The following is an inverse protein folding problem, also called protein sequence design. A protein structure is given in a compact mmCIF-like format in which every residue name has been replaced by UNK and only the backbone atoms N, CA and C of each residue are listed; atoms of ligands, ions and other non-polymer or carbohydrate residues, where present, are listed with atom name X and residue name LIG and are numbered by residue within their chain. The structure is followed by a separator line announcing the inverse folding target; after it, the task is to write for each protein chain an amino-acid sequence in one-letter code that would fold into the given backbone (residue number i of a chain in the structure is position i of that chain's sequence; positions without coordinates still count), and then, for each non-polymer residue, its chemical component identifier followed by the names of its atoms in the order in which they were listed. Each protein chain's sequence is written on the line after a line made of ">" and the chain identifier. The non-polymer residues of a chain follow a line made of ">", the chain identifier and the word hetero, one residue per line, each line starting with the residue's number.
data_IF_584283839006
#
_entry.id   IF_584283839006
#
_cell.length_a   1.000
_cell.length_b   1.000
_cell.length_c   1.000
_cell.angle_alpha   90.00
_cell.angle_beta   90.00
_cell.angle_gamma   90.00
#
_symmetry.space_group_name_H-M   'P 1'
#
loop_
_entity.id
_entity.type
_entity.pdbx_description
1 polymer ?
#
# COMPACT_ATOMS: atom_id res chain seq x y z
N UNK A 1 -9.45 6.49 2.47
CA UNK A 1 -9.18 6.14 0.50
C UNK A 1 -9.27 4.61 -0.12
N UNK A 2 -8.28 4.34 0.08
CA UNK A 2 -8.02 3.11 0.00
C UNK A 2 -8.82 1.56 0.11
N UNK A 3 -9.41 1.71 1.36
CA UNK A 3 -10.91 0.55 1.59
C UNK A 3 -11.56 0.65 0.78
N UNK A 4 -12.43 2.05 0.50
CA UNK A 4 -13.42 2.13 -0.49
C UNK A 4 -13.02 1.83 -1.77
N UNK A 5 -11.79 2.49 -2.57
CA UNK A 5 -11.59 2.00 -3.84
C UNK A 5 -11.37 0.63 -3.92
N UNK A 6 -10.80 -0.05 -3.00
CA UNK A 6 -10.77 -1.57 -2.99
C UNK A 6 -12.34 -2.34 -2.81
N UNK A 7 -13.08 -1.54 -2.09
CA UNK A 7 -14.62 -2.21 -2.45
C UNK A 7 -15.46 -1.66 -3.31
N UNK A 8 -15.17 -0.84 -4.01
CA UNK A 8 -15.83 -0.13 -5.26
C UNK A 8 -15.23 -1.56 -6.65
N UNK A 9 -13.87 -2.24 -6.76
CA UNK A 9 -12.99 -2.56 -7.43
C UNK A 9 -13.60 -4.27 -7.40
N UNK A 10 -14.05 -4.62 -5.92
CA UNK A 10 -14.83 -5.58 -5.64
C UNK A 10 -16.06 -6.05 -6.59
N UNK A 11 -17.14 -4.71 -6.00
CA UNK A 11 -18.54 -4.42 -6.27
C UNK A 11 -18.60 -4.68 -8.00
N UNK A 12 -17.75 -3.52 -8.80
CA UNK A 12 -17.53 -3.59 -10.10
C UNK A 12 -16.94 -4.35 -11.17
N UNK A 13 -16.30 -5.38 -9.97
CA UNK A 13 -15.67 -6.67 -10.89
C UNK A 13 -16.54 -7.65 -11.59
N UNK A 14 -17.62 -7.86 -11.25
CA UNK A 14 -18.45 -8.11 -12.35
C UNK A 14 -19.48 -7.71 -13.24
N UNK A 15 -19.20 -6.29 -13.12
CA UNK A 15 -19.90 -5.46 -14.08
C UNK A 15 -19.45 -5.94 -15.64
N UNK A 16 -18.08 -5.93 -16.17
CA UNK A 16 -17.77 -6.47 -17.27
C UNK A 16 -16.33 -5.92 -17.14
N UNK A 17 -15.63 -6.65 -17.97
CA UNK A 17 -13.66 -6.32 -18.09
C UNK A 17 -13.38 -4.94 -18.06
N UNK A 18 -14.03 -4.28 -18.44
CA UNK A 18 -13.28 -2.99 -18.92
C UNK A 18 -13.68 -2.39 -17.45
N UNK A 19 -14.89 -2.30 -16.56
CA UNK A 19 -15.70 -1.73 -15.09
C UNK A 19 -14.10 -2.22 -14.27
N UNK A 20 -13.63 -3.66 -14.48
CA UNK A 20 -13.06 -4.25 -13.61
C UNK A 20 -11.64 -3.87 -13.75
N UNK A 21 -11.06 -3.62 -15.02
CA UNK A 21 -9.92 -3.45 -15.22
C UNK A 21 -9.79 -1.86 -14.45
N UNK A 22 -10.60 -1.03 -14.68
CA UNK A 22 -10.49 0.43 -14.15
C UNK A 22 -10.88 0.34 -12.74
N UNK A 23 -12.01 -0.09 -12.27
CA UNK A 23 -12.00 -0.27 -10.82
C UNK A 23 -10.41 -1.11 -9.85
N UNK A 24 -10.05 -1.75 -10.16
CA UNK A 24 -8.83 -2.34 -9.79
C UNK A 24 -7.50 -1.35 -9.93
N UNK A 25 -7.38 -0.59 -10.97
CA UNK A 25 -6.70 0.33 -11.11
C UNK A 25 -6.59 1.34 -9.61
N UNK A 26 -7.95 1.47 -9.96
CA UNK A 26 -8.40 2.88 -8.78
C UNK A 26 -7.58 2.25 -7.80
N UNK A 27 -8.30 1.10 -7.16
CA UNK A 27 -7.71 0.51 -5.97
C UNK A 27 -5.86 0.44 -5.75
N UNK A 28 -5.18 -0.05 -6.91
CA UNK A 28 -3.92 0.22 -6.75
C UNK A 28 -3.32 1.77 -6.78
N UNK A 29 -4.28 2.69 -7.12
CA UNK A 29 -3.38 3.73 -7.03
C UNK A 29 -3.84 4.37 -5.75
N UNK A 30 -4.82 4.18 -4.99
CA UNK A 30 -5.61 4.55 -4.12
C UNK A 30 -4.56 4.02 -2.65
N UNK A 31 -4.24 2.55 -2.97
CA UNK A 31 -3.49 1.50 -2.04
C UNK A 31 -1.75 2.58 -1.85
N UNK A 32 -1.40 2.59 -3.14
CA UNK A 32 0.13 3.75 -3.59
C UNK A 32 0.21 4.72 -2.73
N UNK A 33 -1.32 5.91 -2.77
CA UNK A 33 -1.21 6.94 -2.36
C UNK A 33 -1.36 6.69 -1.01
N UNK A 34 -1.86 6.11 -0.20
CA UNK A 34 -2.34 5.57 1.34
C UNK A 34 -0.55 5.12 1.70
N UNK A 35 0.41 4.31 0.81
CA UNK A 35 1.78 4.79 1.22
C UNK A 35 2.40 5.69 1.51
N UNK A 36 2.58 6.43 0.32
CA UNK A 36 3.24 8.07 0.37
C UNK A 36 2.25 8.96 1.50
N UNK A 37 0.76 8.52 1.95
CA UNK A 37 0.75 9.39 3.14
C UNK A 37 1.36 8.56 4.46
N UNK A 38 1.94 7.68 4.65
CA UNK A 38 2.32 6.65 5.69
C UNK A 38 3.62 7.44 5.41
N UNK A 39 4.42 7.34 4.74
CA UNK A 39 5.70 7.92 4.45
C UNK A 39 5.59 9.11 5.34
N UNK A 40 4.74 10.68 4.41
CA UNK A 40 4.94 11.50 5.07
C UNK A 40 4.36 11.58 6.45
N UNK A 41 3.31 10.96 7.12
CA UNK A 41 3.46 10.84 8.46
C UNK A 41 4.71 10.22 9.60
N UNK A 42 5.24 9.08 8.99
CA UNK A 42 6.20 8.72 9.33
C UNK A 42 7.43 9.87 9.45
N UNK A 43 7.75 10.10 8.29
CA UNK A 43 9.27 11.22 8.63
C UNK A 43 8.94 12.69 9.41
N UNK A 44 7.12 13.01 9.52
CA UNK A 44 7.02 14.27 10.77
C UNK A 44 6.99 13.30 12.08
N UNK A 45 6.88 12.50 12.12
CA UNK A 45 6.18 12.06 13.75
C UNK A 45 7.24 10.07 14.16
N UNK A 46 7.70 9.85 13.18
CA UNK A 46 8.56 8.20 13.54
C UNK A 46 9.94 8.63 13.17
N UNK A 47 10.25 9.18 12.50
CA UNK A 47 12.03 9.33 12.37
C UNK A 47 12.21 9.11 13.59
N UNK A 48 13.71 8.57 14.28
CA UNK A 48 14.53 8.48 15.05
C UNK A 48 15.16 9.76 15.25
N UNK A 49 15.05 10.54 16.10
CA UNK A 49 15.58 12.12 16.62
C UNK A 49 17.24 12.00 15.91
N UNK A 50 17.87 11.16 16.15
CA UNK A 50 19.45 11.00 15.77
C UNK A 50 19.70 11.15 13.97
N UNK A 51 18.15 10.65 13.21
CA UNK A 51 18.51 11.30 11.90
C UNK A 51 17.23 12.62 11.23
N UNK A 52 17.11 12.97 11.92
CA UNK A 52 16.17 14.58 11.82
C UNK A 52 17.17 15.07 11.32
N UNK A 53 17.86 15.52 9.79
CA UNK A 53 17.76 16.48 9.64
C UNK A 53 19.62 16.10 8.37
N UNK A 54 19.35 14.47 8.93
CA UNK A 54 20.43 13.31 8.04
C UNK A 54 19.87 13.47 6.44
N UNK A 55 21.27 13.05 5.41
CA UNK A 55 20.83 12.62 4.35
C UNK A 55 19.71 11.83 3.71
N UNK A 56 19.65 10.70 4.89
CA UNK A 56 18.61 9.88 4.57
C UNK A 56 16.76 10.94 5.15
N UNK A 57 16.79 11.39 5.74
CA UNK A 57 16.03 12.26 5.91
C UNK A 57 15.47 12.97 4.98
N UNK A 58 16.61 13.74 4.33
CA UNK A 58 16.18 14.73 3.40
C UNK A 58 16.08 13.97 2.24
N UNK A 59 16.12 12.48 1.66
CA UNK A 59 15.13 12.14 0.28
C UNK A 59 14.74 11.20 0.65
N UNK A 60 14.52 10.74 1.84
CA UNK A 60 12.63 10.50 1.87
C UNK A 60 11.69 10.45 1.78
N UNK A 61 11.32 11.48 1.83
CA UNK A 61 9.96 12.03 0.81
C UNK A 61 9.86 12.05 -0.29
N UNK A 62 10.74 12.15 -0.94
CA UNK A 62 10.89 12.36 -2.41
C UNK A 62 11.06 10.73 -3.02
N UNK A 63 12.18 10.41 -2.32
CA UNK A 63 12.13 8.80 -2.64
C UNK A 63 10.64 7.79 -2.59
N UNK A 64 9.58 8.60 -1.76
CA UNK A 64 8.40 8.15 -1.33
C UNK A 64 7.60 8.48 -2.50
N UNK A 65 7.49 9.49 -2.66
CA UNK A 65 6.99 10.24 -3.93
C UNK A 65 7.11 8.98 -5.45
N UNK A 66 8.42 9.25 -5.55
CA UNK A 66 9.09 8.54 -6.44
C UNK A 66 8.35 6.74 -5.87
N UNK A 67 8.25 6.23 -5.15
CA UNK A 67 8.33 5.22 -4.92
C UNK A 67 6.73 4.73 -5.30
N UNK A 68 5.13 5.83 -4.94
CA UNK A 68 3.72 5.71 -4.59
C UNK A 68 3.61 5.36 -6.27
N UNK A 69 4.61 6.73 -7.38
CA UNK A 69 4.44 6.45 -8.96
C UNK A 69 4.40 5.35 -9.37
N UNK A 70 5.42 4.49 -9.44
CA UNK A 70 6.57 3.60 -9.72
C UNK A 70 5.21 2.62 -9.07
N UNK A 71 4.77 2.50 -7.98
CA UNK A 71 4.11 0.96 -7.45
C UNK A 71 2.65 1.44 -8.05
N UNK A 72 2.00 2.24 -8.56
CA UNK A 72 1.09 2.70 -9.44
C UNK A 72 1.26 2.14 -11.08
N UNK A 73 2.00 2.63 -11.30
CA UNK A 73 2.46 2.26 -12.67
C UNK A 73 2.27 0.85 -12.95
N UNK A 74 3.79 0.38 -12.06
CA UNK A 74 3.67 -1.53 -12.17
C UNK A 74 2.42 -2.26 -11.93
N UNK A 75 1.29 -1.52 -10.89
CA UNK A 75 0.81 -2.27 -10.96
C UNK A 75 -0.43 -2.10 -11.28
N UNK A 76 -1.05 -1.34 -12.07
CA UNK A 76 -1.89 -0.82 -13.36
C UNK A 76 -1.62 -1.97 -14.37
N UNK A 77 -0.29 -1.55 -14.72
CA UNK A 77 0.50 -2.08 -15.78
C UNK A 77 -0.21 -3.84 -16.01
N UNK A 78 0.59 -4.16 -14.50
CA UNK A 78 0.40 -5.87 -14.40
C UNK A 78 -0.92 -6.41 -14.68
N UNK A 79 -1.62 -5.90 -14.67
CA UNK A 79 -3.39 -5.96 -15.08
C UNK A 79 -3.16 -6.33 -16.89
N UNK A 80 -2.71 -5.68 -17.86
CA UNK A 80 -2.57 -5.94 -18.98
C UNK A 80 -1.41 -7.23 -19.49
N UNK A 81 -0.88 -7.57 -18.52
CA UNK A 81 -0.13 -8.58 -18.79
C UNK A 81 -0.72 -9.85 -18.01
N UNK A 82 -2.00 -9.56 -17.36
CA UNK A 82 -2.51 -10.94 -16.38
C UNK A 82 -2.71 -11.93 -17.40
N UNK A 83 -3.48 -11.46 -18.63
CA UNK A 83 -3.80 -12.74 -19.24
C UNK A 83 -3.11 -13.30 -20.61
N UNK A 84 -2.01 -13.56 -20.38
CA UNK A 84 -0.19 -13.86 -21.46
C UNK A 84 0.70 -13.75 -19.94
N UNK A 85 0.65 -13.51 -19.21
CA UNK A 85 1.87 -13.47 -18.30
C UNK A 85 1.42 -13.60 -16.69
N UNK A 86 0.70 -14.18 -15.97
CA UNK A 86 0.00 -14.47 -14.81
C UNK A 86 1.38 -14.61 -13.54
N UNK A 87 2.32 -15.06 -13.92
CA UNK A 87 3.35 -15.20 -13.08
C UNK A 87 4.09 -13.85 -12.72
N UNK A 88 4.25 -13.00 -14.15
CA UNK A 88 4.87 -11.66 -14.43
C UNK A 88 3.86 -11.18 -13.64
N UNK A 89 3.09 -10.61 -13.70
CA UNK A 89 1.68 -10.17 -12.95
C UNK A 89 1.79 -10.10 -11.77
N UNK A 90 1.67 -11.10 -11.34
CA UNK A 90 1.64 -11.21 -9.95
C UNK A 90 3.03 -10.74 -9.25
N UNK A 91 4.22 -10.81 -9.54
CA UNK A 91 5.75 -10.63 -9.17
C UNK A 91 5.19 -9.05 -9.65
N UNK A 92 5.12 -8.57 -10.33
CA UNK A 92 5.32 -7.02 -10.85
C UNK A 92 4.11 -6.23 -9.30
N UNK A 93 2.85 -7.08 -9.11
CA UNK A 93 2.05 -6.01 -8.03
C UNK A 93 2.51 -6.60 -6.74
N UNK A 94 3.14 -7.82 -6.48
CA UNK A 94 3.85 -8.05 -5.11
C UNK A 94 4.96 -6.79 -5.02
N UNK A 95 6.09 -7.15 -5.56
CA UNK A 95 7.01 -5.76 -5.88
C UNK A 95 6.42 -4.64 -5.71
N UNK A 96 5.59 -4.12 -6.50
CA UNK A 96 5.06 -2.60 -6.25
C UNK A 96 4.62 -2.29 -5.07
N UNK A 97 4.05 -3.34 -4.46
CA UNK A 97 4.03 -2.79 -2.64
C UNK A 97 4.74 -3.58 -1.91
N UNK A 98 5.55 -4.46 -1.57
CA UNK A 98 6.18 -5.13 -0.72
C UNK A 98 7.28 -3.96 -0.67
N UNK A 99 8.20 -3.21 -1.86
CA UNK A 99 9.03 -2.40 -1.51
C UNK A 99 8.71 -1.29 -1.31
N UNK A 100 8.12 -0.58 -1.43
CA UNK A 100 7.73 0.70 -0.81
C UNK A 100 7.60 0.36 0.73
N UNK A 101 6.63 -0.44 1.21
CA UNK A 101 6.46 -0.58 2.12
C UNK A 101 7.43 -0.85 3.20
N UNK A 102 8.60 -1.64 3.00
CA UNK A 102 9.79 -1.99 3.75
C UNK A 102 10.33 -0.84 3.78
N UNK A 103 10.52 -0.01 2.18
CA UNK A 103 11.28 1.26 2.99
C UNK A 103 10.97 2.38 3.89
N UNK A 104 9.06 2.68 3.52
CA UNK A 104 8.97 3.74 4.71
C UNK A 104 8.58 3.10 5.79
N UNK A 105 8.98 1.84 6.05
CA UNK A 105 8.78 1.08 7.52
C UNK A 105 10.57 1.01 7.95
N UNK A 106 11.42 1.09 7.22
CA UNK A 106 13.15 1.86 7.72
C UNK A 106 13.05 2.06 9.20
N UNK A 107 12.26 3.45 9.55
CA UNK A 107 12.61 4.32 10.74
C UNK A 107 11.95 3.35 11.76
N UNK A 108 10.49 2.72 11.66
CA UNK A 108 9.86 1.71 12.25
C UNK A 108 10.77 0.15 12.87
N UNK A 109 11.21 -0.49 12.01
CA UNK A 109 12.28 -1.11 12.27
C UNK A 109 13.35 -1.06 12.80
N UNK A 110 13.65 0.32 12.50
CA UNK A 110 15.41 0.68 13.34
C UNK A 110 14.53 1.06 14.88
N UNK A 111 13.47 1.18 15.57
CA UNK A 111 12.81 1.77 16.56
C UNK A 111 12.83 0.77 17.52
N UNK A 112 12.14 -0.35 16.29
CA UNK A 112 11.80 -2.15 17.42
C UNK A 112 13.08 -2.53 17.39
N UNK A 113 14.10 -2.67 16.59
CA UNK A 113 15.06 -3.09 16.96
C UNK A 113 16.22 -2.70 18.25
N UNK A 114 16.22 -1.38 18.21
CA UNK A 114 16.33 -0.36 19.05
C UNK A 114 15.96 -0.67 20.40
N UNK A 115 14.53 -1.18 20.45
CA UNK A 115 13.94 -1.85 21.21
C UNK A 115 14.02 -2.98 22.00
N UNK A 116 14.23 -3.60 20.94
CA UNK A 116 14.80 -5.18 21.63
C UNK A 116 15.52 -5.59 21.79
N UNK A 117 17.21 -4.73 21.74
CA UNK A 117 18.47 -4.60 22.46
C UNK A 117 18.33 -3.84 23.76
N UNK A 118 17.28 -3.25 24.69
CA UNK A 118 16.79 -2.84 25.89
C UNK A 118 17.10 -1.41 25.55
N UNK A 119 17.51 -0.76 24.51
CA UNK A 119 17.75 0.60 24.74
C UNK A 119 16.98 1.89 24.78
N UNK A 120 15.37 1.38 25.19
CA UNK A 120 13.94 2.13 25.14
C UNK A 120 12.94 0.98 24.91
N UNK A 121 11.82 1.81 25.57
CA UNK A 121 10.20 1.24 25.60
C UNK A 121 9.71 2.01 25.40
N UNK A 122 9.20 2.59 24.00
CA UNK A 122 8.00 3.38 23.72
C UNK A 122 6.85 3.15 23.98
N UNK A 123 5.66 3.69 24.10
CA UNK A 123 4.11 3.39 24.20
C UNK A 123 3.45 2.43 23.12
N UNK A 124 3.66 3.18 21.53
CA UNK A 124 3.82 2.98 20.18
C UNK A 124 4.18 2.01 19.77
N UNK A 125 5.20 1.01 20.55
CA UNK A 125 6.13 0.26 19.76
C UNK A 125 5.01 -0.79 19.53
N UNK A 126 4.72 -1.60 20.35
CA UNK A 126 3.34 -2.81 20.47
C UNK A 126 2.69 -2.53 18.96
N UNK A 127 2.26 -1.29 19.12
CA UNK A 127 1.16 -1.15 17.54
C UNK A 127 1.79 -1.21 16.57
N UNK A 128 3.20 -1.02 16.45
CA UNK A 128 4.03 -0.60 15.24
C UNK A 128 4.39 -2.17 15.09
N UNK A 129 4.59 -2.73 16.06
CA UNK A 129 4.63 -4.31 15.98
C UNK A 129 3.28 -4.84 15.53
N UNK A 130 2.20 -4.46 15.86
CA UNK A 130 0.94 -5.18 15.01
C UNK A 130 1.04 -5.05 14.15
N UNK A 131 1.15 -3.62 14.17
CA UNK A 131 0.90 -3.39 12.11
C UNK A 131 1.98 -4.26 11.64
N UNK A 132 3.36 -3.91 12.04
CA UNK A 132 4.35 -4.80 11.29
C UNK A 132 3.66 -6.18 10.52
N UNK A 133 3.42 -6.84 11.98
CA UNK A 133 2.45 -8.09 12.01
C UNK A 133 1.95 -8.72 10.71
N UNK A 134 0.65 -7.77 11.11
CA UNK A 134 -0.52 -7.49 10.50
C UNK A 134 -0.24 -7.07 8.56
N UNK A 135 0.41 -6.63 8.25
CA UNK A 135 1.24 -6.41 6.54
C UNK A 135 2.19 -8.19 6.23
N UNK A 136 2.76 -8.37 7.61
CA UNK A 136 3.42 -10.06 6.95
C UNK A 136 2.54 -10.99 6.37
N UNK A 137 1.66 -10.92 7.31
CA UNK A 137 0.15 -12.02 7.18
C UNK A 137 -0.52 -11.48 6.11
N UNK A 138 -0.82 -10.21 5.16
CA UNK A 138 -1.25 -9.51 4.60
C UNK A 138 -0.21 -9.84 3.11
N UNK A 139 0.84 -9.87 3.06
CA UNK A 139 1.63 -10.15 2.12
C UNK A 139 1.65 -12.06 2.12
N UNK A 140 1.63 -12.72 2.97
CA UNK A 140 1.27 -14.19 3.40
C UNK A 140 0.22 -14.40 2.83
N UNK A 141 -0.67 -13.77 3.24
CA UNK A 141 -2.31 -14.32 2.45
C UNK A 141 -2.50 -14.13 0.84
N UNK A 142 -1.80 -13.41 0.25
CA UNK A 142 -1.71 -12.70 -0.84
C UNK A 142 -0.98 -13.37 -1.72
N UNK A 143 0.45 -14.20 -1.26
CA UNK A 143 1.55 -14.77 -1.68
C UNK A 143 1.08 -16.63 -1.95
N UNK A 144 0.33 -16.44 -1.12
CA UNK A 144 0.12 -17.85 -0.66
C UNK A 144 -0.90 -19.00 -1.18
N UNK A 145 -2.01 -18.22 -0.98
CA UNK A 145 -3.38 -18.27 -1.61
C UNK A 145 -3.47 -19.79 -0.57
N UNK A 146 -3.16 -19.08 0.88
CA UNK A 146 -3.78 -20.44 1.72
C UNK A 146 -5.06 -19.35 3.00
N UNK A 147 -5.53 -20.53 3.09
CA UNK A 147 -6.08 -22.03 3.00
C UNK A 147 -6.53 -22.76 1.93
N UNK A 148 -7.26 -21.73 0.83
CA UNK A 148 -8.07 -22.47 -0.20
C UNK A 148 -7.10 -23.34 -0.67
N UNK A 149 -5.87 -22.85 -1.15
CA UNK A 149 -5.10 -23.78 -2.06
C UNK A 149 -4.52 -25.68 -1.45
N UNK A 150 -5.06 -25.78 0.30
CA UNK A 150 -5.03 -26.88 0.61
C UNK A 150 -6.55 -27.64 0.89
N UNK A 151 -7.40 -27.15 0.61
CA UNK A 151 -8.70 -27.32 0.81
C UNK A 151 -9.36 -26.54 -0.29
N UNK A 152 -9.39 -26.89 -1.65
CA UNK A 152 -10.52 -26.94 -2.67
C UNK A 152 -11.66 -26.65 -2.43
N UNK A 153 -12.53 -25.86 -2.64
CA UNK A 153 -13.74 -25.91 -2.33
C UNK A 153 -14.48 -25.57 -0.97
N UNK A 154 -13.29 -25.70 -0.12
CA UNK A 154 -14.03 -25.49 1.56
C UNK A 154 -13.78 -23.76 1.93
N UNK A 155 -12.81 -22.81 1.13
CA UNK A 155 -13.09 -21.45 1.36
C UNK A 155 -13.84 -20.61 0.46
N UNK A 156 -14.69 -21.28 -0.41
CA UNK A 156 -15.30 -20.70 -1.46
C UNK A 156 -15.78 -19.22 -1.39
N UNK A 157 -16.49 -18.78 0.12
CA UNK A 157 -17.62 -17.97 0.33
C UNK A 157 -16.97 -17.13 1.91
N UNK A 158 -16.11 -18.47 2.67
CA UNK A 158 -15.50 -17.60 3.75
C UNK A 158 -14.44 -17.67 4.13
N UNK A 159 -13.50 -16.89 4.61
CA UNK A 159 -12.14 -17.75 5.19
C UNK A 159 -10.79 -18.10 4.03
N UNK A 160 -11.53 -17.49 2.73
CA UNK A 160 -9.87 -17.71 1.27
C UNK A 160 -9.39 -16.74 2.21
N UNK A 161 -7.65 -16.84 1.44
CA UNK A 161 -6.90 -16.27 1.70
C UNK A 161 -6.86 -14.33 1.12
N UNK A 162 -7.64 -14.09 0.16
CA UNK A 162 -7.93 -12.80 -0.08
C UNK A 162 -8.73 -11.77 0.62
N UNK A 163 -10.33 -13.07 1.38
CA UNK A 163 -10.57 -12.02 3.06
C UNK A 163 -9.73 -11.76 3.87
N UNK A 164 -8.77 -12.64 4.09
CA UNK A 164 -7.57 -12.91 5.49
C UNK A 164 -6.62 -11.49 4.67
N UNK A 165 -6.08 -11.39 3.85
CA UNK A 165 -5.24 -10.25 2.82
C UNK A 165 -6.21 -8.91 3.37
N UNK A 166 -7.94 -8.58 3.25
CA UNK A 166 -8.01 -7.63 3.75
C UNK A 166 -8.60 -7.03 4.96
N UNK A 167 -9.00 -8.00 5.70
CA UNK A 167 -8.88 -8.07 7.52
C UNK A 167 -7.57 -7.80 7.62
N UNK A 168 -6.45 -8.20 7.86
CA UNK A 168 -5.11 -7.71 7.84
C UNK A 168 -4.83 -6.50 7.38
N UNK A 169 -5.18 -5.81 6.24
CA UNK A 169 -4.97 -4.73 5.97
C UNK A 169 -5.53 -3.77 6.60
N UNK A 170 -6.92 -3.61 7.16
CA UNK A 170 -7.76 -2.91 7.80
C UNK A 170 -7.22 -2.85 9.39
N UNK A 171 -6.88 -3.95 9.60
CA UNK A 171 -6.11 -4.16 11.02
C UNK A 171 -4.89 -3.36 11.54
N UNK A 172 -4.34 -3.88 10.45
CA UNK A 172 -2.53 -2.97 10.32
C UNK A 172 -2.97 -1.71 9.99
N UNK A 173 -4.04 -0.86 9.18
CA UNK A 173 -3.75 0.24 9.23
C UNK A 173 -4.70 1.13 10.26
N UNK A 174 -5.56 0.31 11.42
CA UNK A 174 -6.19 0.50 12.22
C UNK A 174 -5.04 0.94 13.40
N UNK A 175 -3.86 -0.52 13.66
CA UNK A 175 -2.80 -0.14 14.35
C UNK A 175 -1.83 0.72 14.27
N UNK A 176 -1.65 1.41 12.91
CA UNK A 176 -0.73 2.39 12.14
C UNK A 176 -1.21 3.64 12.91
N UNK A 177 -2.67 3.96 12.11
CA UNK A 177 -3.20 5.03 12.73
C UNK A 177 -3.01 5.43 13.92
N UNK A 178 -3.00 4.59 15.36
CA UNK A 178 -3.18 4.74 16.59
C UNK A 178 -1.74 5.05 17.32
N UNK A 179 -0.50 3.92 16.34
CA UNK A 179 0.86 4.03 16.86
C UNK A 179 1.53 5.53 16.44
N UNK A 180 0.99 5.82 14.79
CA UNK A 180 1.30 7.68 14.45
C UNK A 180 0.75 8.64 15.12
N UNK A 181 -0.63 8.29 15.73
CA UNK A 181 -1.35 9.40 16.45
C UNK A 181 -0.41 9.66 17.65
N UNK A 182 -0.26 8.20 18.75
CA UNK A 182 0.66 8.35 20.01
C UNK A 182 1.85 8.94 19.82
N UNK A 183 2.54 8.53 18.74
CA UNK A 183 3.91 9.11 18.17
C UNK A 183 3.51 11.05 18.20
N UNK A 184 2.53 11.20 17.07
CA UNK A 184 2.32 12.75 16.92
C UNK A 184 2.35 13.56 18.74
N UNK A 185 1.33 12.65 19.54
CA UNK A 185 1.32 13.23 21.26
C UNK A 185 2.87 13.57 21.74
N UNK A 186 3.73 12.57 21.32
CA UNK A 186 4.62 12.43 22.09
C UNK A 186 5.92 13.50 21.71
N UNK A 187 5.56 13.61 20.44
CA UNK A 187 6.41 14.68 19.41
C UNK A 187 5.95 16.11 19.35
N UNK A 188 5.12 16.52 19.84
CA UNK A 188 4.36 17.79 19.79
C UNK A 188 5.19 18.76 20.52
N UNK A 189 5.73 19.22 19.75
CA UNK A 189 6.22 20.79 20.53
C UNK A 189 7.90 20.44 20.44
N UNK A 190 8.25 19.81 20.00
CA UNK A 190 9.83 18.59 20.70
C UNK A 190 10.59 18.92 19.46
N UNK A 191 10.32 18.88 18.25
CA UNK A 191 10.64 18.50 16.80
C UNK A 191 9.92 19.40 15.63
N UNK A 192 11.04 20.15 14.77
CA UNK A 192 10.33 20.94 13.57
C UNK A 192 9.19 20.18 12.82
N UNK A 193 7.94 20.64 12.34
CA UNK A 193 6.91 19.78 11.98
C UNK A 193 7.44 20.22 10.07
N UNK A 194 7.29 19.21 9.61
CA UNK A 194 7.45 19.77 7.87
C UNK A 194 6.76 20.60 7.39
N UNK A 195 7.15 21.51 6.50
CA UNK A 195 6.34 22.58 5.73
C UNK A 195 5.13 22.00 5.45
N UNK A 196 3.82 22.46 5.43
CA UNK A 196 2.48 22.70 4.73
C UNK A 196 2.76 22.29 3.44
N UNK A 197 3.72 22.91 2.45
CA UNK A 197 4.09 22.98 1.54
C UNK A 197 4.68 21.56 1.09
N UNK A 198 5.43 21.05 1.88
CA UNK A 198 6.36 19.79 1.39
C UNK A 198 4.97 18.72 1.71
N UNK A 199 4.74 18.78 2.66
CA UNK A 199 3.30 17.54 2.56
C UNK A 199 2.18 17.41 1.75
N UNK A 200 1.54 19.08 1.31
CA UNK A 200 0.42 18.98 0.95
C UNK A 200 0.87 19.12 -0.31
N UNK A 201 2.24 19.46 -1.03
CA UNK A 201 2.94 19.34 -2.46
C UNK A 201 3.28 18.22 -2.62
N UNK A 202 4.17 17.42 -2.22
CA UNK A 202 4.31 16.11 -2.23
C UNK A 202 3.59 14.66 -2.35
N UNK A 203 2.10 15.13 -1.41
CA UNK A 203 1.01 14.12 -1.56
C UNK A 203 -0.27 14.89 -3.12
N UNK A 204 0.07 15.74 -3.60
CA UNK A 204 -0.38 16.55 -4.49
C UNK A 204 0.41 15.98 -5.76
N UNK A 205 1.47 15.87 -5.72
CA UNK A 205 1.97 15.24 -6.93
C UNK A 205 2.28 14.02 -7.03
N UNK A 206 2.15 13.52 -6.00
CA UNK A 206 1.56 11.83 -5.80
C UNK A 206 0.08 11.33 -6.65
N UNK A 207 -0.57 12.33 -6.01
CA UNK A 207 -1.85 12.09 -6.52
C UNK A 207 -2.10 12.68 -8.17
N UNK A 208 -1.30 13.57 -8.22
CA UNK A 208 -1.75 14.00 -9.98
C UNK A 208 -0.95 13.21 -10.96
N UNK A 209 0.27 12.62 -10.54
CA UNK A 209 0.92 11.63 -11.50
C UNK A 209 0.24 10.26 -11.39
N UNK A 210 -0.36 9.83 -10.08
CA UNK A 210 -1.27 8.42 -10.26
C UNK A 210 -2.55 8.39 -10.91
N UNK A 211 -3.19 10.33 -11.30
CA UNK A 211 -4.75 10.13 -11.66
C UNK A 211 -4.42 10.42 -13.18
N UNK A 212 -2.66 10.67 -13.59
CA UNK A 212 -2.03 10.79 -14.99
C UNK A 212 -1.72 9.25 -15.62
N UNK A 213 -1.65 8.68 -15.14
CA UNK A 213 -1.45 6.83 -14.82
C UNK A 213 -2.64 6.67 -15.47
N UNK A 214 -3.54 7.03 -14.36
CA UNK A 214 -4.90 6.70 -14.63
C UNK A 214 -5.75 6.35 -15.77
N UNK A 215 -5.18 7.66 -16.53
CA UNK A 215 -5.85 8.35 -17.41
C UNK A 215 -4.87 7.53 -18.53
N UNK A 216 -3.55 7.57 -18.92
CA UNK A 216 -3.24 6.66 -19.71
C UNK A 216 -3.97 5.12 -20.09
N UNK A 217 -3.39 4.22 -18.59
CA UNK A 217 -4.36 2.90 -18.51
C UNK A 217 -5.67 2.65 -18.95
N UNK A 218 -6.50 3.94 -18.40
CA UNK A 218 -7.88 3.82 -19.05
C UNK A 218 -8.70 4.11 -20.54
N UNK A 219 -7.13 5.22 -21.37
CA UNK A 219 -7.26 5.52 -22.73
C UNK A 219 -6.77 4.01 -23.52
N UNK A 220 -5.74 3.40 -22.70
CA UNK A 220 -4.57 1.50 -23.50
C UNK A 220 -5.70 0.72 -23.31
N UNK A 221 -7.16 0.60 -22.90
CA UNK A 221 -8.30 -0.14 -23.15
C UNK A 221 -8.27 -0.34 -24.46
N UNK A 222 -8.32 -1.66 -25.04
CA UNK A 222 -8.85 -1.99 -26.36
C UNK A 222 -10.38 -2.24 -26.76
N UNK A 223 -11.07 -1.97 -27.90
CA UNK A 223 -12.48 -2.32 -27.80
C UNK A 223 -12.58 -3.90 -27.46
N UNK A 224 -13.94 -4.24 -27.24
CA UNK A 224 -13.88 -5.52 -26.50
C UNK A 224 -14.37 -6.38 -27.83
N UNK A 225 -13.97 -7.37 -28.32
CA UNK A 225 -14.31 -7.80 -29.52
C UNK A 225 -16.18 -8.18 -29.48
N UNK A 226 -16.53 -7.83 -30.29
CA UNK A 226 -18.49 -8.50 -30.89
C UNK A 226 -18.77 -9.52 -30.61
N UNK A 227 -19.84 -10.02 -28.87
CA UNK A 227 -20.46 -11.49 -29.04
C UNK A 227 -19.81 -12.13 -30.63
N UNK A 228 -19.36 -12.79 -30.90
CA UNK A 228 -19.63 -13.46 -32.04
C UNK A 228 -21.28 -13.97 -32.17
N UNK A 229 -22.09 -13.89 -33.17
CA UNK A 229 -23.23 -14.19 -33.24
C UNK A 229 -22.90 -16.04 -33.65
N UNK A 230 -23.33 -16.84 -32.43
CA UNK A 230 -23.51 -18.18 -32.92
C UNK A 230 -24.47 -18.51 -34.15
N UNK A 231 -23.99 -18.48 -35.76
CA UNK A 231 -24.44 -18.74 -36.53
C UNK A 231 -24.91 -20.46 -36.97
#
# INVERSE_FOLDING_TARGET
>A
LYPLASSAAHTFGAAGARARHRAYCCDYAALSLYGLGSALAYSAYVFPPEWVGSTFHDFYIPVAVFNSVLSTGLSCYSRFLEAERPCLSKASRTLAFVYPYIFDSIPIFYRLSRSAAGSCSEGSLPLHSRHSLCALLTFLSFTSRLPERLAPGSFDFIGHSHQVFHICGILGTLFQLEAVSMDMAERRGRFPLPSSLETFGSLGTGAAASLTILWICFRSLRPEPLPREKS
#
